data_IF_366815540957
#
_entry.id   IF_366815540957
#
_cell.length_a   1.000
_cell.length_b   1.000
_cell.length_c   1.000
_cell.angle_alpha   90.00
_cell.angle_beta   90.00
_cell.angle_gamma   90.00
#
_symmetry.space_group_name_H-M   'P 1'
#
loop_
_entity.id
_entity.type
_entity.pdbx_description
1 polymer ?
#
# COMPACT_ATOMS: atom_id res chain seq x y z
N UNK A 1 4.20 18.30 -2.84
CA UNK A 1 2.98 19.09 -3.74
C UNK A 1 2.29 20.08 -2.75
N UNK A 2 2.10 21.35 -3.35
CA UNK A 2 2.41 22.43 -2.65
C UNK A 2 0.15 22.20 -2.57
N UNK A 3 -0.17 22.40 -0.82
CA UNK A 3 -1.51 22.65 -0.97
C UNK A 3 -2.18 20.80 -1.00
N UNK A 4 -2.05 20.08 -0.67
CA UNK A 4 -2.15 18.36 -0.65
C UNK A 4 -1.51 18.29 0.70
N UNK A 5 -2.61 18.20 1.65
CA UNK A 5 -2.32 17.29 2.99
C UNK A 5 -2.09 15.99 2.75
N UNK A 6 -1.09 15.56 3.07
CA UNK A 6 -0.40 14.16 3.27
C UNK A 6 -0.06 13.87 4.62
N UNK A 7 -0.88 13.27 5.63
CA UNK A 7 -1.41 12.76 6.94
C UNK A 7 -0.21 11.59 7.50
N UNK A 8 0.59 11.67 7.98
CA UNK A 8 1.44 10.84 7.99
C UNK A 8 2.17 10.31 9.53
N UNK A 9 2.40 9.27 9.66
CA UNK A 9 2.50 9.10 11.12
C UNK A 9 4.34 8.79 11.13
N UNK A 10 4.97 8.97 12.13
CA UNK A 10 6.08 8.79 12.62
C UNK A 10 6.28 8.22 13.67
N UNK A 11 6.61 6.35 13.25
CA UNK A 11 7.22 5.65 14.72
C UNK A 11 8.48 5.76 14.99
N UNK A 12 8.61 5.83 15.90
CA UNK A 12 9.95 5.76 16.86
C UNK A 12 10.10 5.01 17.69
N UNK A 13 10.95 3.71 17.81
CA UNK A 13 10.86 2.35 18.53
C UNK A 13 12.21 2.16 18.53
N UNK A 14 12.54 1.02 19.48
CA UNK A 14 13.88 0.38 20.01
C UNK A 14 13.84 -1.58 19.59
N UNK A 15 14.39 -1.61 18.93
CA UNK A 15 15.12 -3.15 19.03
C UNK A 15 15.73 -3.86 19.71
N UNK A 16 16.12 -3.00 21.08
CA UNK A 16 16.84 -3.41 22.38
C UNK A 16 15.83 -4.47 23.04
N UNK A 17 16.61 -5.49 22.80
CA UNK A 17 16.36 -6.23 24.20
C UNK A 17 16.29 -5.93 25.69
N UNK A 18 14.72 -6.27 26.35
CA UNK A 18 14.48 -6.08 27.85
C UNK A 18 15.12 -7.27 28.24
N UNK A 19 16.37 -7.14 28.85
CA UNK A 19 16.81 -8.81 28.90
C UNK A 19 16.93 -8.57 30.74
N UNK A 20 16.33 -8.05 31.43
CA UNK A 20 16.21 -8.41 32.88
C UNK A 20 17.08 -7.74 33.77
N UNK A 21 18.30 -7.23 32.91
CA UNK A 21 19.20 -6.16 33.11
C UNK A 21 18.74 -4.76 33.67
N UNK A 22 18.83 -4.16 34.68
CA UNK A 22 18.17 -2.50 35.49
C UNK A 22 19.58 -1.57 34.82
N UNK A 23 19.25 -0.64 33.92
CA UNK A 23 19.97 0.04 33.46
C UNK A 23 19.14 1.20 33.64
N UNK A 24 20.45 2.56 33.40
CA UNK A 24 19.32 3.89 33.67
C UNK A 24 19.34 4.09 32.02
N UNK A 25 18.38 5.09 31.36
CA UNK A 25 17.97 5.18 30.01
C UNK A 25 19.34 5.77 29.61
N UNK A 26 20.41 6.04 30.19
CA UNK A 26 21.51 6.75 29.08
C UNK A 26 22.32 5.36 28.92
N UNK A 27 22.55 4.68 30.08
CA UNK A 27 22.90 3.07 29.94
C UNK A 27 22.33 1.70 28.73
N UNK A 28 20.95 2.16 28.79
CA UNK A 28 20.55 1.16 28.17
C UNK A 28 20.65 1.25 26.67
N UNK A 29 20.69 2.84 25.93
CA UNK A 29 21.02 2.75 24.78
C UNK A 29 22.40 2.90 24.36
N UNK A 30 23.50 2.65 25.57
CA UNK A 30 24.81 2.27 24.72
C UNK A 30 25.32 0.87 24.17
N UNK A 31 26.41 0.69 23.47
CA UNK A 31 26.77 -0.12 23.16
C UNK A 31 26.73 -1.50 23.85
N UNK A 32 25.89 -2.88 23.23
CA UNK A 32 25.98 -4.05 24.25
C UNK A 32 27.42 -4.57 23.97
N UNK A 33 27.96 -5.04 25.51
CA UNK A 33 29.07 -5.47 26.12
C UNK A 33 28.46 -6.95 25.60
N UNK A 34 29.24 -7.89 25.15
CA UNK A 34 28.48 -9.28 25.13
C UNK A 34 29.71 -10.14 26.58
N UNK A 35 30.77 -9.53 26.37
CA UNK A 35 31.57 -10.28 27.73
C UNK A 35 31.11 -9.87 28.86
N UNK A 36 30.60 -8.79 29.51
CA UNK A 36 29.66 -7.64 30.61
C UNK A 36 28.77 -7.47 30.37
N UNK A 37 27.47 -7.97 30.08
CA UNK A 37 26.49 -7.25 29.89
C UNK A 37 25.91 -6.30 30.78
N UNK A 38 26.31 -6.85 31.94
CA UNK A 38 25.55 -5.30 33.19
C UNK A 38 26.63 -4.49 32.71
N UNK A 39 27.91 -4.38 32.23
CA UNK A 39 27.99 -2.57 32.17
C UNK A 39 28.05 -2.18 30.42
N UNK A 40 27.58 -2.79 29.73
CA UNK A 40 26.94 -2.62 27.85
C UNK A 40 25.72 -2.12 28.18
N UNK A 41 25.39 -1.76 27.09
CA UNK A 41 24.13 -1.13 27.10
C UNK A 41 23.14 -2.45 26.87
N UNK A 42 21.84 -2.75 26.35
CA UNK A 42 20.91 -3.67 25.93
C UNK A 42 21.32 -4.31 24.96
N UNK A 43 21.30 -5.27 24.47
CA UNK A 43 21.16 -6.04 22.94
C UNK A 43 20.29 -5.87 22.18
N UNK A 44 21.26 -5.14 20.48
CA UNK A 44 20.17 -5.21 19.81
C UNK A 44 19.76 -6.22 19.09
N UNK A 45 18.54 -6.65 19.00
CA UNK A 45 18.19 -7.95 18.41
C UNK A 45 16.85 -7.44 16.92
N UNK A 46 17.26 -7.20 16.02
CA UNK A 46 16.99 -6.69 14.78
C UNK A 46 16.83 -7.95 14.01
N UNK A 47 15.52 -7.91 13.16
CA UNK A 47 14.90 -8.86 12.61
C UNK A 47 16.20 -9.48 11.47
N UNK A 48 16.94 -8.18 11.29
CA UNK A 48 18.37 -8.11 10.64
C UNK A 48 19.62 -9.08 10.63
N UNK A 49 19.46 -9.01 12.45
CA UNK A 49 20.21 -9.79 13.02
C UNK A 49 20.22 -11.28 12.99
N UNK A 50 18.61 -11.81 12.98
CA UNK A 50 18.11 -12.76 13.58
C UNK A 50 18.05 -13.64 11.49
N UNK A 51 18.26 -12.74 10.58
CA UNK A 51 18.32 -13.06 9.47
C UNK A 51 16.43 -13.46 8.72
N UNK A 52 16.06 -12.59 9.37
CA UNK A 52 14.33 -12.59 9.09
C UNK A 52 13.84 -11.05 8.74
N UNK A 53 14.92 -10.16 8.37
CA UNK A 53 15.20 -8.93 8.09
C UNK A 53 13.92 -8.95 7.04
N UNK A 54 13.92 -9.71 5.60
CA UNK A 54 12.91 -9.48 4.39
C UNK A 54 11.21 -10.19 4.90
N UNK A 55 11.47 -11.02 5.53
CA UNK A 55 10.35 -11.87 6.08
C UNK A 55 9.56 -10.46 7.49
N UNK A 56 10.25 -10.18 8.30
CA UNK A 56 9.74 -8.93 8.61
C UNK A 56 8.88 -7.79 8.44
N UNK A 57 9.85 -7.30 7.39
CA UNK A 57 9.37 -6.12 6.71
C UNK A 57 8.34 -6.83 5.94
N UNK A 58 8.01 -7.89 5.20
CA UNK A 58 7.13 -8.19 4.38
C UNK A 58 5.66 -8.19 5.42
N UNK A 59 6.03 -8.86 6.25
CA UNK A 59 4.74 -8.91 7.04
C UNK A 59 4.24 -7.89 8.08
N UNK A 60 5.37 -6.47 7.96
CA UNK A 60 4.82 -5.39 8.62
C UNK A 60 4.01 -4.46 7.61
N UNK A 61 4.65 -4.90 6.19
CA UNK A 61 3.48 -4.13 5.01
C UNK A 61 2.61 -4.68 4.86
N UNK A 62 2.00 -5.80 5.02
CA UNK A 62 0.83 -6.74 4.79
C UNK A 62 -0.28 -6.29 6.26
N UNK A 63 0.41 -6.39 7.06
CA UNK A 63 -0.45 -6.25 8.47
C UNK A 63 -0.63 -4.49 8.24
N UNK A 64 -0.09 -3.48 7.65
CA UNK A 64 -0.37 -2.49 7.78
C UNK A 64 -1.11 -1.95 6.34
N UNK A 65 -0.96 -2.97 5.36
CA UNK A 65 -2.20 -2.93 3.90
C UNK A 65 -3.67 -3.53 4.76
N UNK A 66 -3.65 -4.26 5.44
CA UNK A 66 -4.89 -4.67 6.48
C UNK A 66 -5.91 -3.86 7.28
N UNK A 67 -4.93 -3.32 7.73
CA UNK A 67 -5.46 -1.99 8.87
C UNK A 67 -5.84 -0.62 8.08
N UNK A 68 -5.00 -0.33 7.00
CA UNK A 68 -5.36 0.71 6.33
C UNK A 68 -6.54 0.61 5.89
N UNK A 69 -6.57 -0.90 4.93
CA UNK A 69 -7.77 -1.25 4.12
C UNK A 69 -9.18 -1.87 4.62
N UNK A 70 -9.27 -1.74 6.10
CA UNK A 70 -10.12 -1.89 7.02
C UNK A 70 -10.49 -0.91 7.72
N UNK A 71 -9.53 0.04 7.50
CA UNK A 71 -10.47 1.78 8.02
C UNK A 71 -11.00 2.19 6.50
N UNK A 72 -10.44 2.10 5.71
CA UNK A 72 -11.11 2.69 4.39
C UNK A 72 -12.31 2.32 3.81
N UNK A 73 -12.62 0.94 4.00
CA UNK A 73 -13.55 0.44 3.86
C UNK A 73 -14.91 0.60 4.79
N UNK A 74 -14.58 1.01 6.31
CA UNK A 74 -15.34 1.73 7.36
C UNK A 74 -15.44 3.63 6.97
N UNK A 75 -14.57 4.02 6.27
CA UNK A 75 -14.85 5.47 6.75
C UNK A 75 -14.51 6.13 5.38
N UNK A 76 -13.60 5.89 4.19
CA UNK A 76 -13.87 6.07 3.18
C UNK A 76 -15.09 5.83 1.93
N UNK A 77 -15.41 7.25 1.53
CA UNK A 77 -16.48 6.78 0.49
C UNK A 77 -16.34 5.74 -0.25
N UNK A 78 -16.79 5.26 -0.76
CA UNK A 78 -16.68 4.76 -2.43
C UNK A 78 -17.11 5.33 -3.63
N UNK A 79 -16.05 5.49 -4.64
CA UNK A 79 -16.30 6.64 -5.66
C UNK A 79 -16.85 5.45 -7.01
N UNK A 80 -18.02 6.50 -7.42
CA UNK A 80 -19.30 5.79 -8.22
C UNK A 80 -18.24 6.71 -9.96
N UNK A 81 -17.89 5.65 -10.52
CA UNK A 81 -17.35 6.02 -11.67
C UNK A 81 -18.33 5.13 -13.13
N UNK A 82 -19.05 5.98 -14.23
CA UNK A 82 -19.19 5.87 -15.04
C UNK A 82 -18.71 5.20 -16.33
N UNK A 83 -19.00 3.82 -16.76
CA UNK A 83 -17.95 3.94 -17.76
C UNK A 83 -19.09 2.82 -18.73
N UNK A 84 -19.31 2.72 -20.50
CA UNK A 84 -19.96 2.73 -21.25
C UNK A 84 -21.79 2.88 -20.77
N UNK A 85 -21.72 3.71 -19.86
CA UNK A 85 -23.73 3.57 -19.21
C UNK A 85 -23.79 2.69 -18.10
N UNK A 86 -22.38 2.26 -17.62
CA UNK A 86 -22.68 0.99 -16.58
C UNK A 86 -21.72 1.73 -15.17
N UNK A 87 -22.57 2.42 -14.56
CA UNK A 87 -21.96 2.57 -12.82
C UNK A 87 -21.51 1.11 -12.31
N UNK A 88 -20.16 1.67 -11.94
CA UNK A 88 -18.89 0.65 -11.38
C UNK A 88 -18.28 1.43 -9.65
N UNK A 89 -18.74 0.64 -9.00
CA UNK A 89 -18.35 1.10 -7.92
C UNK A 89 -16.62 0.68 -7.73
N UNK A 90 -15.80 1.54 -7.35
CA UNK A 90 -14.23 1.83 -7.13
C UNK A 90 -14.07 1.92 -5.58
N UNK A 91 -13.79 0.86 -4.96
CA UNK A 91 -13.46 0.95 -3.02
C UNK A 91 -12.44 1.97 -3.01
N UNK A 92 -11.87 2.91 -1.76
CA UNK A 92 -10.89 3.30 -1.65
C UNK A 92 -9.78 2.02 -0.85
N UNK A 93 -8.59 1.68 -1.64
CA UNK A 93 -7.32 0.90 -1.02
C UNK A 93 -6.44 1.10 -1.22
N UNK A 94 -5.63 0.44 -0.53
CA UNK A 94 -4.10 0.86 -0.88
C UNK A 94 -3.34 -0.55 -0.83
N UNK A 95 -2.19 -0.75 -1.86
CA UNK A 95 -1.51 -2.23 -1.94
C UNK A 95 -0.11 -1.80 -1.56
N UNK A 96 0.72 -2.90 -0.46
CA UNK A 96 2.02 -3.02 -0.55
C UNK A 96 2.66 -3.91 -1.70
N UNK A 97 2.17 -4.88 -2.63
CA UNK A 97 2.26 -4.77 -3.58
C UNK A 97 3.20 -3.78 -4.89
N UNK A 98 4.26 -4.26 -5.20
CA UNK A 98 5.13 -3.33 -6.49
C UNK A 98 4.16 -3.60 -7.72
N UNK A 99 3.98 -2.44 -8.89
CA UNK A 99 2.99 -2.99 -9.38
C UNK A 99 3.42 -3.86 -10.66
N UNK A 100 4.30 -4.09 -11.08
CA UNK A 100 4.73 -5.39 -11.42
C UNK A 100 4.09 -6.76 -10.52
N UNK A 101 4.22 -6.58 -9.05
CA UNK A 101 3.45 -7.61 -8.62
C UNK A 101 1.63 -7.86 -8.48
N UNK A 102 1.30 -6.87 -8.54
CA UNK A 102 -0.11 -6.69 -8.37
C UNK A 102 -0.46 -6.97 -9.77
N UNK A 103 0.04 -6.17 -10.95
CA UNK A 103 -0.18 -6.54 -12.28
C UNK A 103 0.08 -8.70 -12.04
N UNK A 104 0.28 -8.85 -11.95
CA UNK A 104 0.91 -9.98 -12.22
C UNK A 104 -0.69 -10.59 -11.28
N UNK A 105 -0.67 -10.53 -10.36
CA UNK A 105 -2.04 -11.08 -9.50
C UNK A 105 -3.35 -10.47 -9.50
N UNK A 106 -3.44 -9.29 -10.65
CA UNK A 106 -4.47 -9.35 -10.62
C UNK A 106 -5.21 -9.04 -12.15
N UNK A 107 -4.00 -9.04 -13.26
CA UNK A 107 -4.41 -9.34 -14.57
C UNK A 107 -4.49 -8.00 -15.29
N UNK A 108 -3.38 -6.29 -14.53
CA UNK A 108 -3.78 -5.64 -15.12
C UNK A 108 -2.33 -4.87 -15.52
N UNK A 109 -2.21 -3.59 -15.81
CA UNK A 109 -1.29 -3.29 -16.60
C UNK A 109 -0.92 -2.21 -16.13
N UNK A 110 -0.53 -2.05 -14.69
CA UNK A 110 -0.14 -0.39 -14.40
C UNK A 110 1.09 -0.44 -14.65
N UNK A 111 1.68 0.85 -14.89
CA UNK A 111 2.74 1.48 -15.08
C UNK A 111 3.87 1.85 -13.69
N UNK A 112 4.80 1.69 -13.93
CA UNK A 112 6.06 2.29 -12.79
C UNK A 112 5.72 4.04 -12.41
N UNK A 113 5.92 4.71 -11.85
CA UNK A 113 5.81 5.49 -11.09
C UNK A 113 7.25 6.27 -11.30
N UNK A 114 7.84 7.28 -11.96
CA UNK A 114 9.20 7.72 -11.90
C UNK A 114 9.45 8.16 -10.52
N UNK A 115 10.46 7.59 -10.21
CA UNK A 115 11.26 8.31 -8.80
C UNK A 115 11.76 9.63 -8.80
N UNK A 116 11.71 10.92 -8.22
CA UNK A 116 12.88 12.09 -8.06
C UNK A 116 13.79 11.54 -7.51
N UNK A 117 14.87 11.93 -8.06
CA UNK A 117 16.02 12.06 -7.01
C UNK A 117 15.80 13.15 -6.55
N UNK A 118 16.90 13.22 -5.04
CA UNK A 118 16.79 14.26 -4.18
C UNK A 118 17.29 15.66 -5.03
N UNK A 119 17.94 15.57 -5.93
CA UNK A 119 18.73 16.97 -6.47
C UNK A 119 17.26 17.49 -7.08
N UNK A 120 16.49 16.62 -8.06
CA UNK A 120 15.38 17.24 -8.84
C UNK A 120 14.27 17.47 -7.47
N UNK A 121 13.85 16.97 -6.37
CA UNK A 121 12.81 16.68 -5.69
C UNK A 121 13.11 18.21 -4.60
N UNK A 122 14.78 18.55 -4.22
CA UNK A 122 15.21 19.61 -3.56
C UNK A 122 15.35 20.90 -4.75
N UNK A 123 15.43 20.92 -5.95
CA UNK A 123 15.62 22.00 -6.71
C UNK A 123 15.16 23.78 -5.90
N UNK A 124 16.04 24.32 -5.84
CA UNK A 124 16.09 25.73 -6.02
C UNK A 124 15.74 26.52 -7.06
N UNK A 125 15.26 27.70 -5.97
CA UNK A 125 14.72 28.85 -7.17
C UNK A 125 16.14 29.43 -7.84
N UNK A 126 17.32 29.02 -7.51
CA UNK A 126 18.50 29.60 -8.46
C UNK A 126 18.77 28.56 -9.33
N UNK A 127 18.34 27.24 -9.69
CA UNK A 127 18.54 25.88 -10.16
C UNK A 127 17.62 25.75 -11.67
N UNK A 128 17.52 26.65 -12.71
CA UNK A 128 16.46 27.11 -13.45
C UNK A 128 16.40 25.62 -14.07
N UNK A 129 17.59 24.98 -14.27
CA UNK A 129 17.63 23.77 -15.58
C UNK A 129 16.95 22.43 -14.34
N UNK A 130 17.11 22.92 -13.13
CA UNK A 130 16.32 21.38 -11.95
C UNK A 130 15.30 21.96 -11.84
N UNK A 131 14.60 22.71 -12.34
CA UNK A 131 12.97 23.43 -11.50
C UNK A 131 12.62 22.69 -12.78
N UNK A 132 12.68 23.22 -13.89
CA UNK A 132 12.19 22.45 -15.06
C UNK A 132 12.14 21.16 -15.33
N UNK A 133 13.33 20.25 -15.22
CA UNK A 133 13.39 19.01 -15.12
C UNK A 133 12.13 18.91 -13.93
N UNK A 134 12.00 18.95 -12.39
CA UNK A 134 11.37 18.95 -11.75
C UNK A 134 9.46 19.18 -12.07
N UNK A 135 9.64 20.15 -12.48
CA UNK A 135 8.11 20.41 -13.67
C UNK A 135 8.07 19.24 -14.41
N UNK A 136 8.68 19.14 -15.55
CA UNK A 136 8.38 18.16 -16.31
C UNK A 136 8.30 16.50 -15.47
N UNK A 137 8.95 16.31 -14.62
CA UNK A 137 8.71 14.94 -13.95
C UNK A 137 7.21 14.92 -13.18
N UNK A 138 6.50 15.81 -12.80
CA UNK A 138 5.68 16.14 -11.88
C UNK A 138 4.68 16.09 -12.80
N UNK A 139 4.38 16.07 -14.51
CA UNK A 139 3.56 16.55 -15.16
C UNK A 139 3.41 14.88 -15.70
N UNK A 140 4.55 14.10 -16.07
CA UNK A 140 4.80 12.55 -16.05
C UNK A 140 4.16 11.66 -15.73
N UNK A 141 4.38 12.37 -14.27
CA UNK A 141 4.07 11.27 -12.68
C UNK A 141 2.41 11.33 -12.89
N UNK A 142 1.93 12.79 -12.79
CA UNK A 142 0.32 13.01 -12.94
C UNK A 142 0.15 12.14 -13.75
N UNK A 143 0.64 12.26 -15.31
CA UNK A 143 0.18 11.44 -16.43
C UNK A 143 -0.03 9.96 -16.21
N UNK A 144 0.88 9.28 -15.64
CA UNK A 144 1.04 8.01 -15.34
C UNK A 144 -0.15 7.67 -14.30
N UNK A 145 0.28 8.58 -13.16
CA UNK A 145 -0.91 8.00 -12.51
C UNK A 145 -2.73 7.90 -12.99
N UNK A 146 -2.73 8.93 -14.12
CA UNK A 146 -4.12 9.08 -14.47
C UNK A 146 -4.43 7.75 -15.22
N UNK A 147 -3.38 7.29 -16.10
CA UNK A 147 -3.06 5.98 -17.19
C UNK A 147 -3.73 4.71 -15.86
N UNK A 148 -3.01 4.89 -14.80
CA UNK A 148 -3.05 3.68 -13.70
C UNK A 148 -4.61 4.10 -13.20
N UNK A 149 -4.76 4.92 -12.66
CA UNK A 149 -6.47 5.04 -12.43
C UNK A 149 -7.30 4.64 -13.03
N UNK A 150 -7.27 4.82 -14.16
CA UNK A 150 -8.27 4.49 -15.82
C UNK A 150 -7.88 3.18 -15.82
N UNK A 151 -6.32 2.24 -15.84
CA UNK A 151 -6.28 0.53 -15.74
C UNK A 151 -7.46 -0.10 -14.69
N UNK A 152 -6.97 0.86 -13.33
CA UNK A 152 -7.69 0.12 -11.95
C UNK A 152 -9.32 0.34 -12.24
N UNK A 153 -9.74 1.04 -12.89
CA UNK A 153 -11.26 1.18 -13.35
C UNK A 153 -11.59 0.50 -14.24
N UNK A 154 -10.80 0.00 -15.24
CA UNK A 154 -11.34 -1.28 -16.52
C UNK A 154 -11.22 -2.00 -15.70
N UNK A 155 -10.55 -2.55 -14.52
CA UNK A 155 -10.26 -3.95 -13.57
C UNK A 155 -11.79 -4.15 -12.91
N UNK A 156 -12.45 -3.16 -12.54
CA UNK A 156 -13.59 -3.38 -11.62
C UNK A 156 -14.86 -3.17 -12.69
N UNK A 157 -15.15 -2.55 -14.14
CA UNK A 157 -15.73 -2.69 -14.72
C UNK A 157 -15.81 -3.84 -15.57
N UNK A 158 -14.73 -4.41 -15.51
CA UNK A 158 -14.50 -6.03 -15.68
C UNK A 158 -14.90 -6.97 -14.92
N UNK A 159 -15.00 -6.90 -13.73
CA UNK A 159 -15.93 -7.51 -12.62
C UNK A 159 -16.78 -7.09 -12.27
N UNK A 160 -17.52 -6.16 -12.33
CA UNK A 160 -18.79 -5.82 -12.56
C UNK A 160 -19.56 -6.33 -13.97
N UNK A 161 -18.99 -6.61 -14.76
CA UNK A 161 -19.77 -7.11 -16.17
C UNK A 161 -19.72 -8.56 -15.79
N UNK A 162 -18.81 -9.38 -15.61
CA UNK A 162 -18.75 -10.45 -14.89
C UNK A 162 -20.10 -10.88 -14.04
N UNK A 163 -20.04 -9.96 -12.60
CA UNK A 163 -21.08 -10.33 -12.19
C UNK A 163 -22.51 -10.09 -12.80
N UNK A 164 -22.50 -9.38 -13.37
CA UNK A 164 -24.26 -8.96 -13.92
C UNK A 164 -24.37 -10.19 -14.81
N UNK A 165 -23.20 -10.74 -15.91
CA UNK A 165 -23.40 -12.16 -16.62
C UNK A 165 -23.85 -13.39 -16.02
N UNK A 166 -23.33 -13.12 -15.10
CA UNK A 166 -23.33 -14.64 -13.78
C UNK A 166 -24.77 -14.30 -13.20
N UNK A 167 -25.39 -12.90 -12.78
CA UNK A 167 -26.82 -12.79 -12.92
C UNK A 167 -28.03 -12.98 -13.91
N UNK A 168 -27.37 -12.84 -14.62
CA UNK A 168 -28.51 -13.46 -16.08
C UNK A 168 -28.36 -14.60 -16.55
N UNK A 169 -27.01 -15.76 -16.35
CA UNK A 169 -27.21 -16.88 -16.16
C UNK A 169 -27.98 -17.70 -15.49
N UNK A 170 -27.80 -17.79 -13.64
CA UNK A 170 -28.57 -17.85 -12.91
C UNK A 170 -30.26 -17.37 -13.14
N UNK A 171 -30.94 -16.88 -13.99
CA UNK A 171 -32.06 -16.34 -13.82
C UNK A 171 -32.54 -17.03 -15.16
N UNK A 172 -31.92 -17.52 -16.03
CA UNK A 172 -32.36 -17.99 -17.21
C UNK A 172 -32.10 -19.69 -16.80
N UNK A 173 -31.84 -20.26 -16.21
CA UNK A 173 -30.98 -21.81 -15.42
C UNK A 173 -32.93 -21.91 -15.46
N UNK A 174 -33.46 -23.36 -15.75
CA UNK A 174 -34.49 -23.26 -15.67
C UNK A 174 -34.96 -24.43 -14.81
N UNK A 175 -33.63 -24.94 -14.03
CA UNK A 175 -33.39 -26.01 -13.04
C UNK A 175 -33.94 -25.46 -11.96
N UNK A 176 -34.11 -24.13 -11.12
CA UNK A 176 -34.49 -23.35 -10.25
C UNK A 176 -35.96 -23.14 -10.16
N UNK A 177 -36.66 -24.44 -10.61
CA UNK A 177 -37.98 -24.33 -10.80
C UNK A 177 -38.71 -25.59 -10.43
N UNK A 178 -39.12 -25.18 -9.13
CA UNK A 178 -40.58 -26.59 -8.36
C UNK A 178 -40.01 -27.44 -7.76
N UNK A 179 -39.65 -26.73 -6.32
CA UNK A 179 -39.90 -27.18 -5.12
C UNK A 179 -41.41 -27.42 -4.88
N UNK A 180 -42.50 -28.03 -5.69
CA UNK A 180 -43.94 -27.80 -5.28
C UNK A 180 -43.95 -28.94 -4.00
N UNK A 181 -44.93 -28.44 -3.57
CA UNK A 181 -45.53 -28.95 -2.40
C UNK A 181 -45.66 -30.52 -1.98
N UNK A 182 -45.37 -31.25 -1.62
CA UNK A 182 -45.39 -32.40 -1.23
C UNK A 182 -46.28 -32.48 -0.44
N UNK A 183 -47.48 -33.44 -0.91
CA UNK A 183 -48.77 -33.65 -0.41
C UNK A 183 -48.44 -35.25 0.24
#
# INVERSE_FOLDING_TARGET
IAGIEQPHLHFMYSERHVDGIERTPEQFFKRYNPKDPQKGGAQKLTADVLGMGKAQLQLYRQKTEELINASLTQYAPTKHVEINGISVEVPSFVSCLSHRDYNKKHGTQLKEVPVMNKAIRFARENEPELLAKQQAMIEEIKRIRAENNYELYQMYYRAELERRNQLLQQKNDPDRGYDGPSF
#
